data_IF_705638896679
#
_entry.id   IF_705638896679
#
_cell.length_a   1.000
_cell.length_b   1.000
_cell.length_c   1.000
_cell.angle_alpha   90.00
_cell.angle_beta   90.00
_cell.angle_gamma   90.00
#
_symmetry.space_group_name_H-M   'P 1'
#
loop_
_entity.id
_entity.type
_entity.pdbx_description
1 polymer ?
#
# COMPACT_ATOMS: atom_id res chain seq x y z
N UNK A 1 10.91 -25.48 -1.43
CA UNK A 1 11.30 -26.93 -1.97
C UNK A 1 12.37 -27.52 -1.11
N UNK A 2 13.59 -27.08 -0.55
CA UNK A 2 14.43 -27.57 0.07
C UNK A 2 13.98 -28.01 1.93
N UNK A 3 13.61 -27.14 2.28
CA UNK A 3 13.08 -27.22 3.85
C UNK A 3 11.71 -28.56 4.15
N UNK A 4 10.94 -28.82 2.91
CA UNK A 4 9.75 -29.99 2.92
C UNK A 4 10.18 -31.10 2.46
N UNK A 5 11.55 -31.16 2.02
CA UNK A 5 12.60 -32.80 1.28
C UNK A 5 12.88 -32.35 3.44
N UNK A 6 13.18 -31.68 3.96
CA UNK A 6 14.40 -32.43 5.19
C UNK A 6 13.32 -32.32 6.24
N UNK A 7 12.07 -31.31 6.62
CA UNK A 7 11.12 -31.44 7.51
C UNK A 7 9.57 -31.66 6.98
N UNK A 8 9.16 -32.34 8.18
CA UNK A 8 7.88 -33.23 8.06
C UNK A 8 6.53 -32.01 8.87
N UNK A 9 6.73 -31.53 9.37
CA UNK A 9 6.04 -31.16 10.10
C UNK A 9 6.05 -29.15 9.81
N UNK A 10 5.52 -28.37 9.66
CA UNK A 10 5.50 -26.70 10.01
C UNK A 10 4.42 -26.64 11.08
N UNK A 11 4.78 -25.74 11.47
CA UNK A 11 3.55 -24.53 13.12
C UNK A 11 4.19 -23.48 12.55
N UNK A 12 3.32 -22.88 12.53
CA UNK A 12 3.59 -20.88 12.51
C UNK A 12 3.24 -20.18 13.94
N UNK A 13 3.82 -19.34 13.61
CA UNK A 13 3.61 -18.38 14.92
C UNK A 13 3.41 -17.22 14.29
N UNK A 14 2.25 -16.00 15.24
CA UNK A 14 2.18 -14.84 14.94
C UNK A 14 2.38 -14.07 15.85
N UNK A 15 3.18 -13.00 16.23
CA UNK A 15 3.04 -12.13 17.20
C UNK A 15 1.74 -10.88 17.17
N UNK A 16 1.47 -11.52 18.95
CA UNK A 16 0.27 -10.16 18.50
C UNK A 16 0.36 -8.90 18.70
N UNK A 17 -0.56 -7.88 17.62
CA UNK A 17 -0.02 -6.37 17.92
C UNK A 17 1.56 -6.14 18.35
N UNK A 18 2.24 -6.85 16.88
CA UNK A 18 3.81 -6.49 17.56
C UNK A 18 4.09 -5.19 18.21
N UNK A 19 4.28 -3.99 16.76
CA UNK A 19 4.90 -3.22 16.98
C UNK A 19 4.32 -2.74 18.27
N UNK A 20 2.77 -2.03 18.56
CA UNK A 20 2.19 -2.10 20.05
C UNK A 20 2.37 -2.32 20.74
N UNK A 21 2.68 -3.80 20.97
CA UNK A 21 3.46 -4.08 22.06
C UNK A 21 4.98 -4.65 22.38
N UNK A 22 5.88 -3.62 21.48
CA UNK A 22 6.94 -3.34 21.68
C UNK A 22 7.17 -2.38 23.08
N UNK A 23 8.35 -2.59 23.99
CA UNK A 23 8.70 -2.08 25.04
C UNK A 23 10.40 -1.39 24.63
N UNK A 24 10.20 -0.53 24.52
CA UNK A 24 11.44 0.77 23.64
C UNK A 24 12.37 0.17 25.03
N UNK A 25 12.66 0.30 25.86
CA UNK A 25 14.07 0.13 27.02
C UNK A 25 14.14 -1.32 26.86
N UNK A 26 13.54 -2.42 25.65
CA UNK A 26 13.64 -3.82 25.57
C UNK A 26 15.04 -3.79 24.95
N UNK A 27 15.26 -2.72 23.93
CA UNK A 27 16.56 -2.68 23.12
C UNK A 27 17.60 -2.69 23.91
N UNK A 28 17.58 -2.34 25.21
CA UNK A 28 19.14 -2.29 25.86
C UNK A 28 19.13 -3.76 26.26
N UNK A 29 18.38 -4.71 26.18
CA UNK A 29 18.69 -6.23 26.73
C UNK A 29 18.57 -7.11 25.56
N UNK A 30 18.31 -6.31 24.36
CA UNK A 30 18.72 -6.68 22.78
C UNK A 30 20.14 -6.35 22.81
N UNK A 31 20.87 -5.39 22.86
CA UNK A 31 21.93 -5.07 22.51
C UNK A 31 23.15 -5.01 23.80
N UNK A 32 22.91 -5.56 24.85
CA UNK A 32 23.79 -5.59 25.84
C UNK A 32 23.43 -6.70 26.77
N UNK A 33 24.08 -7.29 27.36
CA UNK A 33 24.09 -8.42 28.89
C UNK A 33 23.40 -7.66 29.81
N UNK A 34 22.14 -7.76 29.45
CA UNK A 34 21.42 -7.27 31.45
C UNK A 34 21.46 -6.69 32.74
N UNK A 35 22.96 -7.51 32.84
CA UNK A 35 23.76 -7.06 33.53
C UNK A 35 24.92 -6.15 33.92
N UNK A 36 25.14 -5.69 32.56
CA UNK A 36 26.16 -4.66 32.10
C UNK A 36 25.43 -3.10 31.96
N UNK A 37 24.33 -3.19 31.79
CA UNK A 37 22.83 -2.08 31.74
C UNK A 37 22.90 -1.27 33.12
N UNK A 38 22.58 -2.27 34.56
CA UNK A 38 22.49 -1.74 35.49
C UNK A 38 23.78 -1.36 36.22
N UNK A 39 25.06 -1.66 35.76
CA UNK A 39 26.32 -1.45 36.76
C UNK A 39 27.25 0.19 35.65
N UNK A 40 26.34 0.81 34.55
CA UNK A 40 26.74 1.69 33.74
C UNK A 40 25.49 2.82 33.81
N UNK A 41 24.73 3.16 34.73
CA UNK A 41 23.86 3.94 34.16
C UNK A 41 24.31 4.93 34.28
N UNK A 42 24.00 6.14 33.02
CA UNK A 42 24.52 7.48 32.92
C UNK A 42 24.98 7.59 31.83
N UNK A 43 25.92 6.56 31.13
CA UNK A 43 26.48 6.79 29.84
C UNK A 43 25.69 6.63 28.73
N UNK A 44 25.76 7.91 27.79
CA UNK A 44 24.88 7.79 26.15
C UNK A 44 25.67 6.37 25.56
N UNK A 45 24.41 5.43 25.01
CA UNK A 45 25.29 4.69 24.12
C UNK A 45 24.16 4.34 23.33
N UNK A 46 24.33 3.62 22.19
CA UNK A 46 23.88 3.49 21.09
C UNK A 46 22.33 3.33 21.56
N UNK A 47 22.12 1.82 22.36
CA UNK A 47 20.53 1.53 22.68
C UNK A 47 19.84 2.71 23.68
N UNK A 48 20.68 3.77 24.26
CA UNK A 48 19.73 4.40 25.00
C UNK A 48 19.22 5.24 24.19
N UNK A 49 19.90 5.98 23.28
CA UNK A 49 19.93 6.88 22.48
C UNK A 49 18.56 6.45 21.32
N UNK A 50 18.99 5.31 20.52
CA UNK A 50 17.70 4.93 20.11
C UNK A 50 16.33 4.90 20.52
N UNK A 51 16.25 4.31 22.11
CA UNK A 51 15.22 4.22 22.98
C UNK A 51 14.68 5.53 23.25
N UNK A 52 15.54 6.76 23.53
CA UNK A 52 14.96 7.89 23.45
C UNK A 52 14.39 8.31 21.91
N UNK A 53 15.04 7.96 21.19
CA UNK A 53 14.54 8.60 19.54
C UNK A 53 13.11 7.97 19.34
N UNK A 54 12.88 6.59 19.77
CA UNK A 54 11.15 5.80 19.49
C UNK A 54 10.86 6.32 20.10
N UNK A 55 11.16 6.40 21.74
CA UNK A 55 10.14 7.14 22.41
C UNK A 55 9.57 9.28 22.04
N UNK A 56 10.27 10.02 21.91
CA UNK A 56 10.29 10.84 21.36
C UNK A 56 9.67 11.11 19.75
N UNK A 57 9.28 9.68 18.99
CA UNK A 57 9.23 9.80 18.23
C UNK A 57 7.30 9.51 18.31
N UNK A 58 6.84 9.03 19.56
CA UNK A 58 5.79 8.19 19.96
C UNK A 58 5.43 9.30 21.47
N UNK A 59 5.20 10.24 21.17
CA UNK A 59 4.75 11.06 22.80
C UNK A 59 5.61 10.96 24.08
N UNK A 60 6.90 10.45 23.79
CA UNK A 60 7.53 10.03 25.15
C UNK A 60 6.72 8.79 25.28
N UNK A 61 6.14 7.79 24.62
CA UNK A 61 5.66 6.62 25.16
C UNK A 61 6.62 5.97 25.46
N UNK A 62 6.72 5.19 26.25
CA UNK A 62 7.75 3.59 26.33
C UNK A 62 7.03 2.63 25.77
N UNK A 63 5.35 2.13 25.37
CA UNK A 63 5.02 0.99 25.30
C UNK A 63 4.73 1.43 23.78
N UNK A 64 4.71 0.57 22.35
CA UNK A 64 4.40 0.81 21.20
C UNK A 64 5.31 1.37 20.44
N UNK A 65 5.81 1.25 19.69
CA UNK A 65 6.54 2.39 18.48
C UNK A 65 5.88 2.56 16.97
N UNK A 66 6.17 3.78 16.60
CA UNK A 66 5.18 4.14 15.25
C UNK A 66 5.14 2.76 14.43
N UNK A 67 3.87 2.96 13.61
CA UNK A 67 3.97 1.63 12.74
C UNK A 67 4.17 2.51 11.41
N UNK A 68 5.16 1.84 10.23
CA UNK A 68 5.58 3.00 8.90
C UNK A 68 6.64 3.69 8.76
N UNK A 69 7.36 3.82 9.56
CA UNK A 69 9.03 4.58 9.37
C UNK A 69 9.62 3.14 9.65
N UNK A 70 10.58 3.16 8.34
CA UNK A 70 11.39 2.24 8.45
C UNK A 70 12.24 1.95 9.47
N UNK A 71 12.94 3.07 9.85
CA UNK A 71 13.45 2.95 11.74
C UNK A 71 12.68 1.91 12.62
N UNK A 72 11.40 2.53 12.90
CA UNK A 72 11.28 1.53 13.12
C UNK A 72 11.26 0.21 13.65
N UNK A 73 10.90 -0.38 11.88
CA UNK A 73 11.32 -1.90 11.31
C UNK A 73 12.71 -2.54 12.31
N UNK A 74 13.75 -1.37 11.61
CA UNK A 74 15.10 -1.63 12.15
C UNK A 74 15.06 -1.87 13.39
N UNK A 75 14.69 -0.99 14.66
CA UNK A 75 14.20 -0.56 15.88
C UNK A 75 14.16 -2.36 16.60
N UNK A 76 12.49 -3.28 16.11
CA UNK A 76 11.92 -4.02 15.70
C UNK A 76 12.67 -5.17 15.77
N UNK A 77 13.61 -5.43 14.86
CA UNK A 77 14.87 -6.41 14.11
C UNK A 77 15.89 -6.70 14.82
N UNK A 78 16.14 -5.60 15.76
CA UNK A 78 17.22 -6.18 16.36
C UNK A 78 16.87 -6.47 17.89
N UNK A 79 15.36 -6.17 18.17
CA UNK A 79 15.02 -6.77 19.54
C UNK A 79 14.99 -8.08 19.01
N UNK A 80 13.88 -8.52 17.67
CA UNK A 80 13.61 -9.90 16.92
C UNK A 80 14.86 -11.40 16.93
N UNK A 81 16.03 -10.56 16.41
CA UNK A 81 17.32 -11.09 16.41
C UNK A 81 18.05 -11.87 17.44
N UNK A 82 18.03 -11.08 18.94
CA UNK A 82 18.25 -11.17 20.00
C UNK A 82 17.28 -12.31 20.49
N UNK A 83 16.07 -12.27 20.25
CA UNK A 83 15.23 -13.49 20.28
C UNK A 83 15.54 -14.49 19.82
N UNK A 84 15.79 -14.62 18.22
CA UNK A 84 16.06 -15.68 17.61
C UNK A 84 17.44 -16.60 18.00
N UNK A 85 18.15 -15.38 18.24
CA UNK A 85 19.43 -16.13 19.61
C UNK A 85 19.63 -17.33 20.40
N UNK A 86 18.26 -16.53 21.14
CA UNK A 86 18.40 -17.05 22.71
C UNK A 86 17.35 -18.28 22.52
N UNK A 87 16.15 -18.53 21.31
CA UNK A 87 15.81 -19.74 21.02
C UNK A 87 16.50 -20.59 20.93
N UNK A 88 17.60 -20.72 19.46
CA UNK A 88 18.72 -21.37 18.95
C UNK A 88 19.52 -22.09 20.13
N UNK A 89 19.83 -21.17 21.26
CA UNK A 89 21.00 -21.23 21.95
C UNK A 89 20.18 -21.94 22.78
N UNK A 90 18.86 -22.14 23.71
CA UNK A 90 18.18 -22.90 24.02
C UNK A 90 18.22 -24.27 24.06
N UNK A 91 17.75 -24.31 22.70
CA UNK A 91 17.22 -25.51 22.02
C UNK A 91 18.63 -25.81 21.54
N UNK A 92 20.04 -25.82 21.77
CA UNK A 92 21.18 -26.44 21.12
C UNK A 92 21.43 -26.92 22.53
N UNK A 93 21.20 -26.27 23.67
CA UNK A 93 21.36 -26.49 24.94
C UNK A 93 21.37 -27.94 25.56
N UNK A 94 22.15 -28.65 26.60
CA UNK A 94 22.03 -29.93 27.05
C UNK A 94 20.42 -30.42 27.35
N UNK A 95 19.90 -29.94 28.00
CA UNK A 95 18.25 -29.92 28.12
C UNK A 95 17.44 -30.82 27.06
N UNK A 96 17.30 -29.96 25.37
CA UNK A 96 16.64 -30.12 24.19
C UNK A 96 17.87 -30.81 23.02
N UNK A 97 18.94 -30.69 23.42
CA UNK A 97 19.91 -31.12 21.95
C UNK A 97 19.16 -31.03 20.74
N UNK A 98 18.55 -30.20 20.51
CA UNK A 98 17.99 -29.93 19.13
C UNK A 98 18.81 -28.83 18.02
N UNK A 99 19.24 -29.41 17.52
CA UNK A 99 20.42 -28.43 16.57
C UNK A 99 19.85 -27.63 15.17
N UNK A 100 19.41 -26.52 14.86
CA UNK A 100 19.13 -25.75 13.66
C UNK A 100 19.77 -26.33 12.14
N UNK A 101 19.02 -26.80 11.45
CA UNK A 101 19.21 -27.14 10.17
C UNK A 101 19.44 -29.20 10.27
N UNK A 102 19.52 -29.36 11.08
CA UNK A 102 19.24 -30.93 11.43
C UNK A 102 17.87 -31.69 11.72
N UNK A 103 17.21 -30.46 13.16
CA UNK A 103 16.13 -31.20 13.75
C UNK A 103 14.63 -30.22 13.29
N UNK A 104 14.97 -28.93 13.36
CA UNK A 104 14.45 -28.15 13.13
C UNK A 104 14.92 -26.46 12.16
N UNK A 105 14.27 -25.88 11.54
CA UNK A 105 14.53 -24.59 10.69
C UNK A 105 13.25 -23.80 11.08
N UNK A 106 14.13 -22.36 11.46
CA UNK A 106 13.18 -21.46 11.66
C UNK A 106 13.53 -20.39 10.69
N UNK A 107 12.21 -19.64 9.76
CA UNK A 107 11.96 -19.00 8.87
C UNK A 107 11.14 -17.73 9.55
N UNK A 108 11.94 -16.39 9.92
CA UNK A 108 11.09 -15.52 10.32
C UNK A 108 11.13 -14.12 9.27
N UNK A 109 9.67 -13.59 9.01
CA UNK A 109 9.32 -12.22 8.59
C UNK A 109 8.49 -11.41 9.31
N UNK A 110 9.49 -10.41 9.72
CA UNK A 110 8.87 -9.62 10.99
C UNK A 110 8.17 -10.07 11.70
N UNK A 111 7.20 -10.24 12.20
CA UNK A 111 6.32 -11.13 13.21
C UNK A 111 5.77 -12.71 13.06
N UNK A 112 5.79 -12.87 11.57
CA UNK A 112 5.14 -14.30 10.83
C UNK A 112 6.82 -15.23 11.18
N UNK A 113 6.80 -16.11 12.03
CA UNK A 113 7.26 -16.93 12.38
C UNK A 113 6.93 -18.76 11.67
N UNK A 114 7.74 -19.57 10.92
CA UNK A 114 7.21 -20.38 10.30
C UNK A 114 8.14 -21.28 10.97
N UNK A 115 7.76 -22.46 12.07
CA UNK A 115 9.07 -23.36 12.37
C UNK A 115 8.75 -24.83 11.86
N UNK A 116 9.93 -24.94 10.64
CA UNK A 116 9.83 -26.13 10.47
C UNK A 116 10.34 -27.56 11.08
N UNK A 117 10.08 -28.46 10.97
CA UNK A 117 10.41 -29.36 12.36
C UNK A 117 10.60 -31.41 11.79
N UNK A 118 11.52 -32.16 11.86
CA UNK A 118 11.08 -33.35 11.50
C UNK A 118 10.43 -33.77 12.00
N UNK A 119 9.62 -33.60 13.53
CA UNK A 119 8.18 -34.15 13.78
C UNK A 119 7.54 -33.21 14.85
N UNK A 120 6.41 -33.19 14.31
CA UNK A 120 5.27 -32.62 15.30
C UNK A 120 5.55 -32.20 16.64
N UNK A 121 6.62 -32.95 17.43
CA UNK A 121 6.78 -33.05 18.97
C UNK A 121 7.98 -32.18 18.91
N UNK A 122 8.55 -32.09 17.53
CA UNK A 122 9.55 -30.68 18.06
C UNK A 122 9.29 -29.54 17.50
N UNK A 123 8.34 -29.26 16.43
CA UNK A 123 8.03 -27.97 16.31
C UNK A 123 6.93 -27.79 17.03
N UNK A 124 6.43 -28.65 17.97
CA UNK A 124 5.61 -27.73 19.80
C UNK A 124 6.50 -27.70 20.46
N UNK A 125 7.78 -28.03 20.66
CA UNK A 125 8.79 -27.58 21.47
C UNK A 125 9.26 -26.44 21.21
N UNK A 126 9.22 -26.70 19.67
CA UNK A 126 10.31 -25.28 19.33
C UNK A 126 9.49 -24.26 19.40
N UNK A 127 8.33 -23.82 19.01
CA UNK A 127 6.93 -23.33 19.32
C UNK A 127 7.15 -23.03 21.30
N UNK A 128 7.12 -23.71 21.59
CA UNK A 128 6.66 -23.46 23.07
C UNK A 128 8.38 -22.22 23.85
N UNK A 129 9.36 -22.98 23.57
CA UNK A 129 10.87 -21.96 23.53
C UNK A 129 10.79 -20.75 22.81
N UNK A 130 9.89 -20.34 21.90
CA UNK A 130 9.70 -19.13 21.01
C UNK A 130 8.92 -18.37 21.79
N UNK A 131 7.75 -19.07 21.96
CA UNK A 131 6.47 -18.01 22.75
C UNK A 131 7.44 -18.01 24.67
N UNK A 132 8.50 -18.81 25.04
CA UNK A 132 8.73 -18.34 26.08
C UNK A 132 9.64 -17.38 26.21
N UNK A 133 10.84 -17.07 25.05
CA UNK A 133 11.54 -15.89 24.52
C UNK A 133 10.80 -14.63 24.09
N UNK A 134 9.66 -14.86 23.22
CA UNK A 134 9.35 -13.55 23.29
C UNK A 134 8.29 -12.78 24.35
N UNK A 135 8.19 -14.22 25.56
CA UNK A 135 7.60 -13.04 26.78
C UNK A 135 8.41 -12.56 27.38
N UNK A 136 9.76 -13.29 27.38
CA UNK A 136 11.20 -12.00 27.99
C UNK A 136 11.11 -10.85 27.85
N UNK A 137 10.29 -10.51 26.60
CA UNK A 137 10.71 -9.23 26.42
C UNK A 137 9.03 -8.21 25.83
N UNK A 138 7.67 -9.08 26.97
CA UNK A 138 6.85 -8.59 26.78
C UNK A 138 6.10 -8.91 25.58
N UNK A 139 6.60 -9.57 24.77
CA UNK A 139 6.03 -9.87 23.73
C UNK A 139 5.10 -11.23 23.45
N UNK A 140 3.71 -11.41 22.94
CA UNK A 140 3.04 -12.34 23.20
C UNK A 140 2.32 -13.23 21.89
N UNK A 141 1.99 -14.12 21.85
CA UNK A 141 1.88 -15.11 20.72
C UNK A 141 0.31 -14.85 20.46
N UNK A 142 0.42 -14.83 19.11
CA UNK A 142 -1.74 -15.00 18.80
C UNK A 142 -1.77 -16.30 18.54
N UNK A 143 -1.88 -16.93 20.10
CA UNK A 143 -2.40 -18.61 19.73
C UNK A 143 -3.88 -18.64 18.21
N UNK A 144 -4.83 -17.99 18.43
CA UNK A 144 -5.58 -17.82 17.60
C UNK A 144 -5.23 -18.29 15.97
N UNK A 145 -4.19 -17.78 15.92
CA UNK A 145 -3.79 -17.50 14.30
C UNK A 145 -2.69 -19.02 14.31
N UNK A 146 -1.82 -19.51 15.12
CA UNK A 146 -1.03 -20.64 15.07
C UNK A 146 -1.89 -22.18 14.44
N UNK A 147 -1.32 -22.15 13.22
CA UNK A 147 -1.57 -23.36 12.30
C UNK A 147 -0.47 -24.35 12.29
N UNK A 148 -0.70 -25.75 12.54
CA UNK A 148 0.18 -26.68 12.46
C UNK A 148 0.06 -27.34 10.91
N UNK A 149 0.61 -27.98 10.07
CA UNK A 149 0.63 -28.81 8.84
C UNK A 149 1.98 -29.74 9.08
N UNK A 150 1.38 -30.89 8.45
CA UNK A 150 2.06 -31.75 7.77
C UNK A 150 2.53 -31.91 6.54
N UNK A 151 3.24 -32.27 5.62
CA UNK A 151 3.94 -32.80 4.72
C UNK A 151 2.80 -33.07 3.58
N UNK A 152 2.17 -32.88 3.01
CA UNK A 152 2.61 -31.82 2.10
C UNK A 152 2.12 -30.44 2.60
N UNK A 153 3.24 -29.24 2.96
CA UNK A 153 2.65 -28.41 3.24
C UNK A 153 2.28 -27.31 2.19
N UNK A 154 0.88 -27.66 2.31
CA UNK A 154 0.00 -26.89 0.97
C UNK A 154 -1.50 -26.25 1.93
N UNK A 155 -1.24 -24.86 1.77
CA UNK A 155 -2.06 -24.34 2.48
C UNK A 155 -3.30 -23.97 1.22
N UNK A 156 -5.28 -24.08 2.13
CA UNK A 156 -6.32 -24.19 1.61
C UNK A 156 -5.75 -22.78 0.74
N UNK A 157 -5.29 -21.35 0.87
CA UNK A 157 -4.44 -20.49 0.26
C UNK A 157 -4.18 -20.24 -0.90
N UNK A 158 -3.06 -21.70 -0.54
CA UNK A 158 -2.02 -21.67 -1.78
C UNK A 158 -2.75 -22.32 -2.70
N UNK A 159 -4.01 -23.43 -2.14
CA UNK A 159 -4.74 -23.93 -2.97
C UNK A 159 -5.44 -23.53 -4.28
N UNK A 160 -6.07 -22.59 -3.68
CA UNK A 160 -6.97 -21.28 -4.42
C UNK A 160 -6.30 -20.70 -5.19
N UNK A 161 -5.53 -20.20 -4.73
CA UNK A 161 -4.32 -19.44 -5.38
C UNK A 161 -3.37 -20.17 -7.04
N UNK A 162 -3.35 -21.11 -6.13
CA UNK A 162 -2.66 -22.02 -7.61
C UNK A 162 -3.67 -21.98 -8.47
N UNK A 163 -4.66 -22.60 -8.29
CA UNK A 163 -6.29 -23.00 -9.22
C UNK A 163 -6.19 -21.80 -10.04
N UNK A 164 -6.60 -20.91 -9.13
CA UNK A 164 -6.80 -19.34 -10.10
C UNK A 164 -5.54 -18.66 -11.11
N UNK A 165 -4.26 -19.19 -10.59
CA UNK A 165 -3.33 -18.88 -11.38
C UNK A 165 -3.54 -20.00 -12.79
N UNK A 166 -3.90 -21.18 -12.94
CA UNK A 166 -4.11 -21.95 -13.78
C UNK A 166 -5.28 -21.23 -14.86
N UNK A 167 -6.23 -21.14 -14.38
CA UNK A 167 -7.05 -19.83 -14.84
C UNK A 167 -6.93 -19.03 -15.62
N UNK A 168 -6.40 -18.04 -14.59
CA UNK A 168 -5.77 -17.01 -15.36
C UNK A 168 -4.84 -17.35 -16.58
N UNK A 169 -3.90 -18.01 -16.62
CA UNK A 169 -3.26 -18.54 -18.03
C UNK A 169 -4.27 -19.05 -18.77
N UNK A 170 -5.40 -20.39 -18.49
CA UNK A 170 -6.19 -20.42 -19.71
C UNK A 170 -7.16 -19.68 -20.63
N UNK A 171 -7.39 -18.73 -19.25
CA UNK A 171 -8.01 -17.34 -19.89
C UNK A 171 -7.61 -16.59 -21.19
N UNK A 172 -6.25 -16.04 -20.35
CA UNK A 172 -5.55 -15.31 -21.14
C UNK A 172 -4.90 -16.30 -22.79
N UNK A 173 -4.78 -17.32 -22.97
CA UNK A 173 -4.23 -17.83 -23.86
C UNK A 173 -5.30 -18.14 -24.94
N UNK A 174 -6.47 -17.67 -24.87
CA UNK A 174 -7.86 -17.51 -25.66
C UNK A 174 -7.85 -16.27 -26.35
N UNK A 175 -7.19 -15.24 -25.83
CA UNK A 175 -7.16 -14.05 -26.71
C UNK A 175 -5.74 -13.50 -26.96
N UNK A 176 -4.53 -13.84 -26.27
CA UNK A 176 -3.45 -13.68 -25.86
C UNK A 176 -2.64 -14.92 -26.76
N UNK A 177 -1.24 -14.19 -27.85
CA UNK A 177 -0.32 -14.68 -28.10
C UNK A 177 1.07 -14.48 -27.68
N UNK A 178 1.62 -15.19 -26.85
CA UNK A 178 3.06 -14.81 -26.68
C UNK A 178 3.78 -14.76 -27.96
N UNK A 179 4.91 -13.45 -27.48
CA UNK A 179 5.81 -13.50 -28.32
C UNK A 179 7.37 -12.99 -28.41
N UNK A 180 8.79 -13.36 -28.85
CA UNK A 180 9.35 -12.49 -28.38
C UNK A 180 10.04 -13.31 -27.16
N UNK A 181 9.98 -14.31 -26.61
CA UNK A 181 10.61 -15.43 -24.84
C UNK A 181 9.25 -15.05 -24.02
N UNK A 182 7.81 -14.79 -24.17
CA UNK A 182 7.60 -14.08 -23.47
C UNK A 182 7.54 -12.97 -22.76
N UNK A 183 8.08 -12.51 -23.59
CA UNK A 183 7.99 -11.18 -23.33
C UNK A 183 7.29 -9.81 -23.90
N UNK A 184 6.20 -10.13 -24.49
CA UNK A 184 5.78 -9.83 -25.39
C UNK A 184 3.91 -10.05 -25.78
N UNK A 185 3.18 -9.63 -25.50
CA UNK A 185 1.55 -10.35 -25.93
C UNK A 185 1.56 -9.80 -27.05
N UNK A 186 0.83 -10.67 -27.89
CA UNK A 186 0.13 -10.42 -29.31
C UNK A 186 -1.59 -10.55 -28.99
N UNK A 187 -2.82 -10.01 -29.22
CA UNK A 187 -4.02 -10.22 -28.75
C UNK A 187 -4.42 -10.93 -30.34
N UNK A 188 -5.30 -12.19 -29.77
CA UNK A 188 -6.27 -12.45 -31.04
C UNK A 188 -7.59 -11.87 -31.04
N UNK A 189 -8.16 -12.56 -32.05
CA UNK A 189 -9.54 -11.63 -32.46
C UNK A 189 -10.71 -12.65 -30.96
N UNK A 190 -11.15 -11.64 -30.83
CA UNK A 190 -12.06 -11.47 -29.65
C UNK A 190 -13.76 -11.22 -30.20
N UNK A 191 -14.50 -12.56 -30.51
CA UNK A 191 -16.12 -12.39 -30.95
C UNK A 191 -16.61 -11.82 -30.16
N UNK A 192 -16.91 -11.98 -28.78
CA UNK A 192 -17.78 -11.26 -27.53
C UNK A 192 -17.12 -11.00 -26.80
N UNK A 193 -16.58 -10.06 -26.18
CA UNK A 193 -15.66 -9.25 -25.00
C UNK A 193 -16.82 -9.76 -24.08
N UNK A 194 -18.04 -8.85 -23.91
CA UNK A 194 -18.37 -9.50 -22.90
C UNK A 194 -18.48 -10.85 -22.15
N UNK A 195 -19.15 -11.71 -23.33
CA UNK A 195 -19.19 -13.13 -22.84
C UNK A 195 -17.55 -13.95 -22.32
N UNK A 196 -16.69 -13.34 -23.08
CA UNK A 196 -15.42 -13.40 -22.58
C UNK A 196 -15.18 -13.34 -20.98
N UNK A 197 -15.32 -11.63 -20.54
CA UNK A 197 -15.45 -11.59 -19.28
C UNK A 197 -16.13 -12.06 -18.53
N UNK A 198 -17.31 -12.30 -18.78
CA UNK A 198 -18.47 -12.71 -17.54
C UNK A 198 -17.59 -14.57 -17.33
N UNK A 199 -17.72 -14.99 -18.46
CA UNK A 199 -16.94 -16.31 -18.13
C UNK A 199 -15.88 -16.83 -17.69
N UNK A 200 -15.00 -16.02 -17.82
CA UNK A 200 -13.52 -16.01 -16.93
C UNK A 200 -14.45 -15.65 -14.79
N UNK A 201 -15.21 -14.77 -15.02
CA UNK A 201 -15.73 -13.76 -13.54
C UNK A 201 -16.23 -15.43 -12.80
N UNK A 202 -17.40 -15.78 -13.46
CA UNK A 202 -18.13 -16.97 -13.45
C UNK A 202 -17.36 -18.33 -13.22
N UNK A 203 -16.06 -18.61 -13.41
CA UNK A 203 -15.04 -19.50 -13.88
C UNK A 203 -13.87 -19.34 -12.18
N UNK A 204 -13.90 -18.15 -11.79
CA UNK A 204 -13.61 -17.49 -10.26
C UNK A 204 -14.23 -17.61 -9.37
N UNK A 205 -15.21 -17.26 -9.50
CA UNK A 205 -16.75 -17.82 -8.57
C UNK A 205 -16.93 -19.39 -8.20
N UNK A 206 -17.24 -19.61 -9.50
CA UNK A 206 -17.35 -21.37 -8.76
C UNK A 206 -15.69 -21.74 -8.00
N UNK A 207 -14.14 -20.93 -8.62
CA UNK A 207 -13.43 -22.04 -7.87
C UNK A 207 -13.50 -21.40 -6.60
N UNK A 208 -13.89 -20.00 -6.11
CA UNK A 208 -13.93 -19.28 -4.64
C UNK A 208 -14.90 -19.82 -3.95
N UNK A 209 -15.91 -20.43 -4.39
CA UNK A 209 -17.50 -21.14 -3.68
C UNK A 209 -16.60 -22.94 -3.42
N UNK A 210 -16.22 -23.31 -4.53
CA UNK A 210 -16.03 -24.48 -3.87
C UNK A 210 -14.76 -24.97 -3.15
N UNK A 211 -14.20 -23.86 -2.61
CA UNK A 211 -12.91 -23.69 -1.58
C UNK A 211 -13.21 -23.24 -0.54
N UNK A 212 -14.76 -22.68 -0.31
CA UNK A 212 -15.09 -21.94 0.67
C UNK A 212 -14.12 -20.88 0.99
N UNK A 213 -13.89 -20.10 0.01
CA UNK A 213 -13.13 -18.71 0.49
C UNK A 213 -14.04 -17.64 -0.27
N UNK A 214 -13.65 -16.15 -0.09
CA UNK A 214 -14.11 -15.27 -0.53
C UNK A 214 -13.52 -14.51 -1.62
N UNK A 215 -13.67 -13.58 -2.09
CA UNK A 215 -12.68 -12.48 -3.09
C UNK A 215 -11.57 -12.23 -2.97
N UNK A 216 -11.67 -11.82 -1.54
CA UNK A 216 -10.76 -10.86 -0.94
C UNK A 216 -9.66 -11.67 -0.86
N UNK A 217 -9.51 -13.26 -0.89
CA UNK A 217 -8.37 -13.64 -0.93
C UNK A 217 -7.24 -14.44 -2.45
N UNK A 218 -8.02 -13.56 -3.14
CA UNK A 218 -7.71 -13.51 -4.40
C UNK A 218 -7.89 -12.49 -5.79
N UNK A 219 -8.66 -11.23 -5.14
CA UNK A 219 -8.55 -10.08 -6.39
C UNK A 219 -7.22 -9.46 -6.12
N UNK A 220 -6.63 -9.26 -5.09
CA UNK A 220 -5.28 -8.72 -5.08
C UNK A 220 -4.49 -9.27 -6.08
N UNK A 221 -4.50 -10.43 -5.92
CA UNK A 221 -3.78 -11.25 -6.62
C UNK A 221 -3.97 -11.55 -7.96
N UNK A 222 -5.47 -11.33 -8.60
CA UNK A 222 -5.81 -11.38 -10.09
C UNK A 222 -5.33 -10.14 -10.77
N UNK A 223 -5.86 -9.01 -9.74
CA UNK A 223 -5.23 -7.63 -10.29
C UNK A 223 -4.10 -7.78 -10.78
N UNK A 224 -3.19 -8.17 -9.55
CA UNK A 224 -1.23 -8.20 -9.88
C UNK A 224 -0.97 -9.29 -11.53
N UNK A 225 -1.70 -10.42 -11.56
CA UNK A 225 -1.59 -10.87 -12.46
C UNK A 225 -1.81 -10.85 -13.56
N UNK A 226 -2.90 -9.90 -14.06
CA UNK A 226 -3.95 -9.01 -14.97
C UNK A 226 -2.76 -7.47 -15.39
N UNK A 227 -2.40 -6.91 -14.13
CA UNK A 227 -1.33 -5.58 -14.19
C UNK A 227 -0.11 -6.51 -15.09
N UNK A 228 0.76 -7.37 -14.88
CA UNK A 228 1.56 -7.95 -15.54
C UNK A 228 1.66 -8.24 -16.91
N UNK A 229 0.52 -8.84 -17.41
CA UNK A 229 -0.31 -9.11 -18.55
C UNK A 229 -0.69 -7.54 -19.30
N UNK A 230 -1.10 -6.59 -18.88
CA UNK A 230 -0.53 -5.44 -19.38
C UNK A 230 0.11 -5.03 -19.72
N UNK A 231 1.34 -4.67 -19.03
CA UNK A 231 2.56 -4.54 -19.23
C UNK A 231 3.29 -5.03 -20.30
N UNK A 232 3.04 -6.16 -20.45
CA UNK A 232 3.61 -7.35 -21.34
C UNK A 232 2.55 -6.91 -23.11
N UNK A 233 1.36 -6.52 -23.25
CA UNK A 233 0.30 -6.44 -23.99
C UNK A 233 1.12 -5.19 -24.85
N UNK A 234 1.18 -4.24 -24.08
CA UNK A 234 1.49 -2.59 -24.14
C UNK A 234 3.55 -2.55 -24.58
N UNK A 235 3.96 -3.64 -24.46
CA UNK A 235 5.28 -3.84 -24.57
C UNK A 235 5.66 -3.69 -25.92
N UNK A 236 5.30 -3.20 -26.89
CA UNK A 236 5.77 -2.79 -28.25
C UNK A 236 5.97 -1.39 -28.81
N UNK A 237 6.53 -1.33 -29.94
CA UNK A 237 6.96 -0.48 -30.72
C UNK A 237 5.83 0.12 -31.54
N UNK A 238 5.25 -0.96 -32.39
CA UNK A 238 3.91 -0.88 -33.30
C UNK A 238 3.38 -1.93 -33.40
N UNK A 239 1.92 -1.29 -33.47
CA UNK A 239 1.03 -2.61 -33.98
C UNK A 239 1.42 -2.48 -35.87
N UNK A 240 1.25 -3.67 -35.93
CA UNK A 240 0.93 -4.60 -37.65
C UNK A 240 0.01 -3.69 -38.11
N UNK A 241 0.23 -3.16 -39.39
CA UNK A 241 -0.59 -2.48 -40.29
C UNK A 241 -1.75 -3.00 -40.96
N UNK A 242 -1.94 -4.55 -40.76
CA UNK A 242 -3.07 -5.73 -41.13
C UNK A 242 -4.18 -5.18 -40.67
N UNK A 243 -5.28 -5.40 -41.20
CA UNK A 243 -6.11 -5.04 -41.49
C UNK A 243 -7.14 -5.46 -40.01
N UNK A 244 -7.43 -4.57 -38.95
CA UNK A 244 -8.40 -5.50 -37.66
C UNK A 244 -7.11 -5.72 -36.51
N UNK A 245 -5.61 -5.25 -36.65
CA UNK A 245 -5.36 -5.85 -35.57
C UNK A 245 -5.37 -4.39 -34.48
N UNK A 246 -5.58 -3.24 -35.01
CA UNK A 246 -5.64 -2.68 -33.62
C UNK A 246 -6.98 -2.80 -33.07
N UNK A 247 -8.27 -3.49 -33.78
CA UNK A 247 -9.22 -3.88 -33.18
C UNK A 247 -9.28 -5.22 -32.24
N UNK A 248 -8.35 -6.22 -32.37
CA UNK A 248 -7.69 -7.04 -31.50
C UNK A 248 -7.17 -5.95 -30.25
N UNK A 249 -6.17 -4.86 -30.61
CA UNK A 249 -5.74 -4.97 -29.28
C UNK A 249 -6.96 -3.47 -28.19
N UNK A 250 -7.82 -3.19 -29.15
CA UNK A 250 -8.42 -2.19 -28.38
C UNK A 250 -9.54 -3.57 -27.55
N UNK A 251 -9.79 -4.74 -28.16
CA UNK A 251 -11.01 -5.12 -27.19
C UNK A 251 -9.63 -6.49 -26.33
N UNK A 252 -8.42 -6.66 -26.10
CA UNK A 252 -7.80 -6.70 -25.27
C UNK A 252 -8.06 -6.03 -24.19
N UNK A 253 -8.01 -4.55 -24.37
CA UNK A 253 -7.33 -3.25 -23.11
C UNK A 253 -8.97 -3.24 -22.52
N UNK A 254 -10.01 -3.36 -23.54
CA UNK A 254 -11.28 -3.33 -22.71
C UNK A 254 -11.24 -4.61 -21.68
N UNK A 255 -11.03 -6.20 -22.12
CA UNK A 255 -10.88 -6.99 -21.45
C UNK A 255 -10.44 -6.92 -20.42
N UNK A 256 -9.33 -5.96 -20.16
CA UNK A 256 -8.33 -6.19 -18.70
C UNK A 256 -9.12 -5.09 -18.04
N UNK A 257 -9.35 -3.75 -18.59
CA UNK A 257 -10.19 -2.91 -17.86
C UNK A 257 -11.10 -3.58 -17.27
N UNK A 258 -12.14 -4.30 -17.54
CA UNK A 258 -13.60 -4.57 -17.33
C UNK A 258 -12.96 -5.94 -15.89
N UNK A 259 -12.44 -6.44 -15.86
CA UNK A 259 -11.54 -7.81 -14.95
C UNK A 259 -11.24 -6.66 -14.24
N UNK A 260 -10.11 -6.09 -14.28
CA UNK A 260 -9.29 -5.37 -13.20
C UNK A 260 -10.35 -4.08 -12.12
N UNK A 261 -10.94 -3.72 -12.98
CA UNK A 261 -12.23 -2.64 -12.09
C UNK A 261 -13.66 -3.78 -11.35
N UNK A 262 -13.72 -4.82 -11.69
CA UNK A 262 -14.65 -5.66 -11.44
C UNK A 262 -13.75 -6.50 -9.73
N UNK A 263 -12.75 -6.92 -10.22
CA UNK A 263 -11.91 -7.36 -8.78
C UNK A 263 -11.36 -6.33 -7.85
N UNK A 264 -11.46 -5.35 -8.38
CA UNK A 264 -11.35 -3.86 -7.54
C UNK A 264 -12.44 -3.95 -6.65
N UNK A 265 -13.62 -3.59 -7.26
CA UNK A 265 -15.12 -3.12 -6.86
C UNK A 265 -15.36 -4.38 -5.64
N UNK A 266 -15.29 -5.55 -6.21
CA UNK A 266 -15.29 -6.57 -5.49
C UNK A 266 -14.77 -6.94 -3.75
N UNK A 267 -13.70 -6.52 -3.90
CA UNK A 267 -12.83 -6.39 -2.80
C UNK A 267 -11.38 -5.92 -2.97
N UNK A 268 -11.89 -4.40 -2.51
CA UNK A 268 -10.79 -3.14 -2.81
C UNK A 268 -9.72 -3.24 -1.80
N UNK A 269 -8.15 -3.03 -2.13
CA UNK A 269 -7.59 -2.83 -0.98
C UNK A 269 -6.33 -1.68 -1.59
N UNK A 270 -5.65 -1.53 -0.44
CA UNK A 270 -4.52 -0.38 -1.13
C UNK A 270 -3.49 -0.66 -1.82
N UNK A 271 -3.17 -1.94 -2.17
CA UNK A 271 -2.33 -2.60 -2.51
C UNK A 271 -2.48 -3.09 -4.20
N UNK A 272 -3.76 -3.38 -3.92
CA UNK A 272 -4.58 -3.65 -5.13
C UNK A 272 -4.83 -2.26 -6.27
N UNK A 273 -5.11 -1.42 -4.88
CA UNK A 273 -5.40 0.39 -6.38
C UNK A 273 -4.41 0.91 -6.54
N UNK A 274 -3.20 0.35 -6.42
CA UNK A 274 -1.51 0.86 -6.44
C UNK A 274 -1.79 -0.08 -8.85
N UNK A 275 -1.80 -1.01 -8.52
CA UNK A 275 -1.79 -1.73 -9.76
C UNK A 275 -3.15 -1.49 -10.62
N UNK A 276 -4.72 -1.64 -10.21
CA UNK A 276 -5.21 -0.98 -10.95
C UNK A 276 -4.74 0.89 -11.46
N UNK A 277 -4.81 1.14 -10.63
CA UNK A 277 -4.18 3.16 -10.99
C UNK A 277 -3.24 2.71 -12.42
N UNK A 278 -2.01 2.14 -11.92
CA UNK A 278 -1.37 2.03 -13.07
C UNK A 278 -1.71 1.40 -14.31
N UNK A 279 -2.40 -0.06 -14.12
CA UNK A 279 -3.02 -0.46 -15.46
C UNK A 279 -3.57 0.55 -16.03
N UNK A 280 -4.59 1.62 -15.37
CA UNK A 280 -5.20 2.25 -16.23
C UNK A 280 -4.76 3.48 -16.93
N UNK A 281 -3.51 4.26 -16.04
CA UNK A 281 -2.57 5.02 -16.80
C UNK A 281 -2.19 4.49 -17.99
N UNK A 282 -1.24 3.23 -17.54
CA UNK A 282 -0.50 2.55 -18.64
C UNK A 282 -1.53 2.13 -20.15
N UNK A 283 -3.26 1.74 -20.08
CA UNK A 283 -3.34 1.51 -21.33
C UNK A 283 -4.05 2.76 -21.56
N UNK A 284 -4.26 3.82 -20.59
CA UNK A 284 -4.69 4.80 -21.78
C UNK A 284 -3.34 5.90 -22.24
N UNK A 285 -2.15 5.96 -22.08
CA UNK A 285 -1.01 6.49 -22.73
C UNK A 285 -1.08 5.13 -23.96
N UNK A 286 -0.88 4.01 -24.10
CA UNK A 286 -0.74 3.18 -24.96
C UNK A 286 -2.18 3.28 -26.09
N UNK A 287 -3.33 3.43 -25.50
CA UNK A 287 -4.75 3.92 -26.52
C UNK A 287 -4.25 5.16 -27.54
N UNK A 288 -3.63 6.35 -26.76
CA UNK A 288 -3.07 7.54 -27.26
C UNK A 288 -2.10 7.52 -28.27
N UNK A 289 -1.57 6.41 -27.97
CA UNK A 289 -0.24 6.01 -29.17
C UNK A 289 -0.49 4.94 -29.87
N UNK A 290 -0.91 4.31 -29.50
CA UNK A 290 -1.08 2.71 -30.78
C UNK A 290 -2.86 3.19 -31.57
N UNK A 291 -3.87 3.28 -30.67
CA UNK A 291 -4.99 3.03 -30.87
C UNK A 291 -5.69 3.94 -31.68
N UNK A 292 -5.35 5.05 -32.02
CA UNK A 292 -5.62 5.99 -33.11
C UNK A 292 -7.30 6.32 -32.82
N UNK A 293 -8.31 5.84 -33.63
CA UNK A 293 -9.60 6.03 -33.07
C UNK A 293 -10.15 5.70 -32.13
N UNK A 294 -9.53 4.31 -32.09
CA UNK A 294 -10.29 4.14 -30.39
C UNK A 294 -9.38 4.27 -29.15
N UNK A 295 -8.75 5.49 -29.06
CA UNK A 295 -8.52 6.25 -27.91
C UNK A 295 -9.78 6.31 -27.03
N UNK A 296 -10.16 7.59 -27.54
CA UNK A 296 -11.74 7.82 -27.39
C UNK A 296 -12.41 6.77 -26.67
N UNK A 297 -12.57 5.85 -27.19
CA UNK A 297 -13.02 4.37 -26.86
C UNK A 297 -12.93 4.13 -25.46
N UNK A 298 -11.48 3.88 -25.36
CA UNK A 298 -10.52 3.80 -23.93
C UNK A 298 -11.32 4.10 -22.88
N UNK A 299 -10.62 6.13 -23.23
CA UNK A 299 -10.98 6.41 -22.28
C UNK A 299 -11.95 6.75 -21.62
N UNK A 300 -13.40 6.52 -22.60
CA UNK A 300 -14.98 6.62 -22.08
C UNK A 300 -14.98 5.52 -21.25
N UNK A 301 -14.53 4.39 -22.01
CA UNK A 301 -15.04 3.01 -20.47
C UNK A 301 -14.18 3.35 -19.49
N UNK A 302 -13.00 3.72 -19.87
CA UNK A 302 -12.06 3.67 -17.97
C UNK A 302 -12.84 4.60 -17.50
N UNK A 303 -13.35 5.97 -17.64
CA UNK A 303 -14.51 6.90 -16.93
C UNK A 303 -15.50 5.70 -16.74
N UNK A 304 -16.36 5.37 -17.25
CA UNK A 304 -17.50 4.65 -16.77
C UNK A 304 -17.18 3.91 -16.01
N UNK A 305 -16.40 2.96 -15.78
CA UNK A 305 -15.98 2.20 -14.99
C UNK A 305 -15.48 2.71 -13.79
N UNK A 306 -14.67 3.58 -13.91
CA UNK A 306 -14.47 4.42 -12.25
C UNK A 306 -15.69 5.65 -11.60
N UNK A 307 -16.66 5.56 -12.52
CA UNK A 307 -17.92 6.55 -12.15
C UNK A 307 -18.39 5.50 -11.57
N UNK A 308 -18.46 4.12 -12.20
CA UNK A 308 -19.54 3.08 -12.00
C UNK A 308 -19.18 2.78 -10.24
N UNK A 309 -17.29 2.42 -10.24
CA UNK A 309 -16.83 1.97 -8.80
C UNK A 309 -17.51 3.09 -7.90
N UNK A 310 -17.10 4.79 -8.34
CA UNK A 310 -16.77 5.51 -7.19
C UNK A 310 -18.78 5.54 -6.77
N UNK A 311 -19.45 5.51 -7.66
CA UNK A 311 -20.90 5.47 -7.00
C UNK A 311 -21.56 4.44 -6.29
N UNK A 312 -20.69 3.15 -6.32
CA UNK A 312 -20.94 2.31 -6.05
C UNK A 312 -20.58 1.92 -4.61
N UNK A 313 -20.49 0.70 -4.01
CA UNK A 313 -20.10 0.32 -2.58
C UNK A 313 -18.82 1.54 -2.01
N UNK A 314 -18.01 1.21 -3.23
CA UNK A 314 -16.68 2.15 -2.82
C UNK A 314 -17.00 3.74 -2.65
N UNK A 315 -17.70 4.26 -3.41
CA UNK A 315 -18.30 5.94 -2.47
C UNK A 315 -19.28 5.75 -1.71
N UNK A 316 -20.07 5.16 -1.39
CA UNK A 316 -20.66 4.81 -0.65
C UNK A 316 -20.57 4.52 1.01
N UNK A 317 -19.16 4.26 1.39
CA UNK A 317 -18.71 3.60 2.20
C UNK A 317 -19.17 5.14 3.31
N UNK A 318 -19.79 5.36 3.51
CA UNK A 318 -19.99 6.94 5.09
C UNK A 318 -19.75 5.45 5.92
N UNK A 319 -18.53 5.80 6.92
CA UNK A 319 -17.73 5.31 8.01
C UNK A 319 -18.63 5.82 9.00
N UNK A 320 -19.09 5.45 10.18
CA UNK A 320 -19.30 6.50 11.92
C UNK A 320 -17.89 6.43 12.51
N UNK A 321 -16.93 5.88 11.61
CA UNK A 321 -15.25 6.11 12.57
C UNK A 321 -14.92 7.44 11.63
N UNK A 322 -14.59 8.28 12.99
CA UNK A 322 -14.12 9.05 13.13
C UNK A 322 -12.48 9.43 12.18
N UNK A 323 -12.37 10.00 11.60
CA UNK A 323 -11.25 10.29 10.79
C UNK A 323 -10.94 8.81 10.02
N UNK A 324 -11.77 8.54 9.52
CA UNK A 324 -11.83 7.30 8.41
C UNK A 324 -11.48 7.85 7.11
N UNK A 325 -10.61 7.33 6.18
CA UNK A 325 -9.62 7.56 5.40
C UNK A 325 -9.81 6.90 3.97
N UNK A 326 -10.48 7.06 2.95
CA UNK A 326 -10.58 5.92 2.44
C UNK A 326 -9.81 6.31 0.84
N UNK A 327 -8.57 5.44 1.14
CA UNK A 327 -7.27 5.68 0.42
C UNK A 327 -7.48 5.10 -0.90
N UNK A 328 -8.23 3.83 -0.82
CA UNK A 328 -8.79 3.12 -2.58
C UNK A 328 -9.56 4.11 -3.42
N UNK A 329 -10.49 5.22 -2.58
CA UNK A 329 -11.48 6.24 -4.12
C UNK A 329 -10.52 7.42 -3.85
N UNK A 330 -9.47 7.60 -3.39
CA UNK A 330 -8.60 8.79 -3.55
C UNK A 330 -7.25 8.21 -4.54
N UNK A 331 -6.84 7.66 -4.40
CA UNK A 331 -6.10 6.83 -5.81
C UNK A 331 -6.26 6.64 -6.61
N UNK A 332 -8.01 6.04 -6.89
CA UNK A 332 -8.55 6.25 -8.03
C UNK A 332 -9.11 7.22 -8.44
N UNK A 333 -9.37 8.51 -8.25
CA UNK A 333 -9.52 9.71 -8.87
C UNK A 333 -8.31 10.10 -8.83
N UNK A 334 -7.20 10.36 -8.14
CA UNK A 334 -6.14 10.83 -8.79
C UNK A 334 -5.99 9.86 -10.35
N UNK A 335 -5.80 8.81 -10.54
CA UNK A 335 -5.67 8.05 -11.72
C UNK A 335 -6.27 8.70 -12.93
N UNK A 336 -7.64 8.65 -12.51
CA UNK A 336 -8.59 9.46 -13.42
C UNK A 336 -7.80 11.02 -14.24
N UNK A 337 -7.41 11.62 -13.19
CA UNK A 337 -6.84 12.91 -13.39
C UNK A 337 -5.93 12.99 -14.51
N UNK A 338 -5.60 11.81 -15.12
CA UNK A 338 -4.63 11.81 -16.00
C UNK A 338 -4.89 11.35 -17.43
N UNK A 339 -6.11 11.49 -17.71
CA UNK A 339 -6.93 11.06 -18.84
C UNK A 339 -7.26 12.51 -19.33
N UNK A 340 -6.64 13.31 -19.00
CA UNK A 340 -7.23 14.75 -19.48
C UNK A 340 -8.41 15.77 -19.53
N UNK A 341 -8.88 16.65 -19.60
CA UNK A 341 -9.61 18.00 -18.89
C UNK A 341 -11.21 17.23 -19.51
N UNK A 342 -11.18 16.64 -20.34
CA UNK A 342 -12.55 15.86 -20.80
C UNK A 342 -13.12 14.37 -20.63
N UNK A 343 -12.61 13.85 -19.37
CA UNK A 343 -12.60 12.64 -18.33
C UNK A 343 -13.06 13.03 -17.01
N UNK A 344 -13.04 14.51 -16.45
CA UNK A 344 -13.30 14.66 -15.21
C UNK A 344 -14.79 14.21 -14.59
N UNK A 345 -14.52 13.90 -13.32
CA UNK A 345 -15.26 13.26 -12.63
C UNK A 345 -16.69 14.21 -12.75
N UNK A 346 -17.86 14.02 -12.41
CA UNK A 346 -18.86 15.29 -12.15
C UNK A 346 -18.88 15.76 -10.94
N UNK A 347 -18.87 17.57 -10.67
CA UNK A 347 -18.73 17.67 -9.85
C UNK A 347 -19.95 17.38 -8.24
N UNK A 348 -20.84 17.13 -9.32
CA UNK A 348 -22.19 16.34 -7.52
C UNK A 348 -21.30 15.30 -6.92
N UNK A 349 -20.44 14.20 -8.12
CA UNK A 349 -20.06 12.70 -7.54
C UNK A 349 -18.72 13.39 -6.63
N UNK A 350 -17.66 14.37 -6.95
CA UNK A 350 -16.87 15.00 -5.79
C UNK A 350 -17.16 15.23 -5.17
N UNK A 351 -17.81 16.12 -4.92
CA UNK A 351 -18.83 16.53 -3.99
C UNK A 351 -19.61 15.78 -3.06
N UNK A 352 -20.01 14.63 -3.21
CA UNK A 352 -20.51 13.15 -2.57
C UNK A 352 -19.44 12.98 -2.01
N UNK A 353 -18.12 12.52 -2.61
CA UNK A 353 -17.05 12.24 -2.00
C UNK A 353 -16.01 12.61 -1.08
N UNK A 354 -16.07 13.68 -0.70
CA UNK A 354 -15.11 14.90 -0.04
C UNK A 354 -16.19 15.74 0.91
N UNK A 355 -17.88 15.33 0.99
CA UNK A 355 -18.27 16.13 1.71
C UNK A 355 -18.01 15.59 3.15
N UNK A 356 -18.44 16.51 4.05
CA UNK A 356 -17.62 16.09 5.03
C UNK A 356 -16.92 15.84 5.98
N UNK A 357 -15.43 15.52 5.03
CA UNK A 357 -14.32 15.29 5.17
C UNK A 357 -13.32 16.21 5.14
N UNK A 358 -12.46 15.95 6.29
CA UNK A 358 -11.66 17.40 6.81
C UNK A 358 -10.01 16.75 7.11
N UNK A 359 -9.72 15.37 6.90
CA UNK A 359 -8.48 15.04 7.22
C UNK A 359 -7.55 15.82 6.07
N UNK A 360 -6.22 15.51 6.28
CA UNK A 360 -5.14 16.41 5.51
C UNK A 360 -5.06 15.33 3.94
N UNK A 361 -5.13 14.06 3.96
CA UNK A 361 -5.43 13.73 2.63
C UNK A 361 -6.24 14.00 1.92
N UNK A 362 -8.05 14.20 2.52
CA UNK A 362 -8.96 14.20 2.14
C UNK A 362 -8.95 15.86 1.21
N UNK A 363 -8.49 16.72 1.86
CA UNK A 363 -8.24 18.55 1.52
C UNK A 363 -7.15 18.26 0.51
N UNK A 364 -6.34 17.56 0.78
CA UNK A 364 -5.24 17.75 0.07
C UNK A 364 -5.41 17.25 -1.91
N UNK A 365 -5.68 15.61 -1.50
CA UNK A 365 -6.14 15.03 -2.61
C UNK A 365 -6.95 15.68 -3.11
N UNK A 366 -8.70 16.21 -3.28
CA UNK A 366 -9.51 17.08 -3.29
C UNK A 366 -9.30 18.48 -3.90
N UNK A 367 -8.14 19.17 -3.63
CA UNK A 367 -7.48 20.44 -4.33
C UNK A 367 -6.19 19.51 -5.15
N UNK A 368 -5.93 19.01 -5.11
CA UNK A 368 -5.15 18.25 -6.31
C UNK A 368 -5.84 17.87 -8.30
N UNK A 369 -7.06 17.54 -7.10
CA UNK A 369 -7.63 17.12 -8.32
C UNK A 369 -8.19 17.79 -9.13
N UNK A 370 -9.01 18.87 -8.17
CA UNK A 370 -10.14 20.49 -9.10
C UNK A 370 -9.58 21.36 -9.55
N UNK A 371 -7.97 21.30 -8.71
CA UNK A 371 -7.01 22.41 -8.95
C UNK A 371 -8.01 23.81 -9.31
N UNK A 372 -7.67 24.68 -10.27
CA UNK A 372 -8.39 26.04 -10.32
C UNK A 372 -9.75 25.82 -11.67
N UNK A 373 -10.31 24.67 -11.63
CA UNK A 373 -10.85 24.38 -12.64
C UNK A 373 -12.11 25.39 -12.39
N UNK A 374 -13.31 25.80 -13.17
CA UNK A 374 -14.35 26.83 -12.93
C UNK A 374 -15.49 26.04 -12.29
N UNK A 375 -15.45 24.49 -12.95
CA UNK A 375 -16.61 24.03 -12.49
C UNK A 375 -16.67 23.27 -11.35
N UNK A 376 -15.27 23.12 -10.03
CA UNK A 376 -15.25 23.20 -9.27
C UNK A 376 -15.12 24.12 -8.43
N UNK A 377 -15.57 25.04 -9.01
CA UNK A 377 -15.34 26.56 -7.41
C UNK A 377 -16.24 26.40 -6.49
N UNK A 378 -17.55 26.18 -6.63
CA UNK A 378 -17.75 25.84 -5.08
C UNK A 378 -16.77 24.75 -4.71
N UNK A 379 -16.71 23.68 -4.82
CA UNK A 379 -16.15 22.61 -3.98
C UNK A 379 -14.55 23.34 -3.71
N UNK A 380 -13.63 24.20 -4.46
CA UNK A 380 -12.71 24.51 -4.26
C UNK A 380 -12.73 25.79 -3.01
N UNK A 381 -13.88 26.49 -2.92
CA UNK A 381 -13.99 27.76 -1.83
C UNK A 381 -14.50 26.93 -0.52
N UNK A 382 -14.81 25.70 -0.70
CA UNK A 382 -15.40 24.64 0.53
C UNK A 382 -14.02 23.98 1.24
N UNK A 383 -13.31 23.18 0.06
CA UNK A 383 -11.93 22.64 0.76
C UNK A 383 -10.80 23.75 1.27
N UNK A 384 -11.49 24.90 0.22
CA UNK A 384 -9.96 26.18 1.17
C UNK A 384 -10.31 26.93 2.53
N UNK A 385 -11.72 26.64 2.63
CA UNK A 385 -12.91 27.22 4.02
C UNK A 385 -12.49 26.14 4.86
N UNK A 386 -12.21 24.95 5.00
CA UNK A 386 -11.72 23.65 5.77
C UNK A 386 -10.24 23.38 6.14
N UNK A 387 -9.58 23.89 5.09
CA UNK A 387 -8.45 24.28 5.35
C UNK A 387 -7.80 25.78 6.03
N UNK A 388 -8.75 26.70 5.60
CA UNK A 388 -8.51 27.76 6.55
C UNK A 388 -8.72 27.87 8.01
N UNK A 389 -10.45 26.98 8.38
CA UNK A 389 -10.46 26.21 9.81
C UNK A 389 -9.64 25.80 10.51
N UNK A 390 -8.88 24.71 10.02
CA UNK A 390 -7.90 23.61 10.35
C UNK A 390 -6.52 23.94 10.86
N UNK A 391 -6.48 25.11 9.96
CA UNK A 391 -5.07 26.32 10.02
C UNK A 391 -5.32 27.41 10.69
N UNK A 392 -7.06 27.62 11.46
CA UNK A 392 -6.60 28.77 12.08
C UNK A 392 -6.05 28.58 13.58
N UNK A 393 -5.66 27.47 14.49
CA UNK A 393 -4.91 27.65 15.77
C UNK A 393 -3.83 26.87 15.18
N UNK A 394 -2.68 27.07 15.09
CA UNK A 394 -1.29 26.31 14.90
C UNK A 394 -0.50 25.58 16.31
N UNK A 395 -0.84 25.80 17.49
CA UNK A 395 -0.27 25.29 18.43
C UNK A 395 -0.13 23.88 18.57
N UNK A 396 -0.65 23.51 18.20
CA UNK A 396 -0.36 21.87 17.94
C UNK A 396 1.15 21.42 16.74
N UNK A 397 1.29 22.83 16.28
CA UNK A 397 1.64 22.35 14.77
C UNK A 397 3.10 21.38 14.99
N UNK A 398 3.76 21.39 16.10
CA UNK A 398 5.19 20.79 16.42
C UNK A 398 4.67 19.56 16.68
N UNK A 399 3.78 18.92 17.50
CA UNK A 399 3.12 17.21 17.58
C UNK A 399 2.06 16.71 16.75
N UNK A 400 1.36 17.75 15.94
CA UNK A 400 0.18 16.74 14.89
C UNK A 400 0.94 16.73 13.94
N UNK A 401 1.17 15.95 13.37
CA UNK A 401 2.19 15.30 12.00
C UNK A 401 0.82 15.95 10.51
N UNK A 402 -0.24 15.69 10.72
CA UNK A 402 -1.46 16.01 9.89
C UNK A 402 -1.45 17.63 9.82
N UNK A 403 -1.24 17.66 10.83
CA UNK A 403 -1.73 20.24 11.03
C UNK A 403 -0.31 20.54 10.15
N UNK A 404 0.87 19.82 10.78
CA UNK A 404 2.44 20.06 9.91
C UNK A 404 2.16 20.05 8.27
N UNK A 405 1.77 18.62 7.94
CA UNK A 405 1.72 18.68 6.75
C UNK A 405 0.52 19.57 6.07
N UNK A 406 -0.97 19.75 6.64
CA UNK A 406 -1.50 20.60 5.98
C UNK A 406 -1.42 22.04 5.93
N UNK A 407 0.00 22.42 6.95
CA UNK A 407 0.21 23.18 6.46
C UNK A 407 1.24 23.95 5.32
N UNK A 408 2.25 22.84 5.08
CA UNK A 408 3.41 23.05 4.44
C UNK A 408 2.93 22.82 3.19
N UNK A 409 2.22 21.93 2.82
CA UNK A 409 1.33 21.77 1.37
C UNK A 409 0.34 22.81 0.63
N UNK A 410 -0.20 23.29 2.01
CA UNK A 410 -1.09 24.35 1.79
C UNK A 410 -0.74 25.52 1.61
N UNK A 411 0.72 26.46 2.31
CA UNK A 411 1.45 27.63 1.87
C UNK A 411 2.15 27.09 0.69
N UNK A 412 2.26 26.27 -0.19
CA UNK A 412 3.33 25.78 -1.26
C UNK A 412 2.28 25.52 -2.43
N UNK A 413 0.94 25.56 -2.20
CA UNK A 413 -0.15 25.29 -3.51
C UNK A 413 -0.36 26.45 -4.34
N UNK A 414 -0.17 26.40 -5.40
CA UNK A 414 -0.44 27.58 -6.21
C UNK A 414 -2.17 27.59 -6.53
N UNK A 415 -3.12 26.71 -6.28
CA UNK A 415 -4.11 26.85 -6.15
C UNK A 415 -4.77 28.10 -5.42
N UNK A 416 -4.18 28.45 -4.48
CA UNK A 416 -4.54 28.99 -3.53
C UNK A 416 -4.10 30.47 -3.29
N UNK A 417 -4.95 31.51 -3.13
CA UNK A 417 -4.55 32.88 -3.04
C UNK A 417 -3.04 33.09 -1.94
N UNK A 418 -2.77 33.98 -2.84
CA UNK A 418 -1.32 34.54 -1.67
C UNK A 418 -1.75 35.33 -0.60
N UNK A 419 -2.94 35.83 -0.15
CA UNK A 419 -3.18 36.38 0.63
C UNK A 419 -3.38 35.39 1.90
N UNK A 420 -3.95 34.29 1.54
CA UNK A 420 -4.59 33.55 2.17
C UNK A 420 -2.96 32.78 2.92
N UNK A 421 -2.19 32.33 1.78
CA UNK A 421 -0.83 31.63 2.29
C UNK A 421 0.28 32.62 3.16
N UNK A 422 -0.19 33.71 2.71
CA UNK A 422 0.60 34.33 3.34
C UNK A 422 -0.03 34.92 4.80
N UNK A 423 -1.32 34.96 5.34
CA UNK A 423 -1.85 34.84 6.52
C UNK A 423 -1.35 33.67 7.30
N UNK A 424 -1.35 32.52 6.53
CA UNK A 424 -1.16 31.19 7.38
C UNK A 424 0.40 31.67 8.05
N UNK A 425 1.42 31.49 6.69
CA UNK A 425 3.18 31.83 7.44
C UNK A 425 3.09 32.60 8.69
N UNK A 426 2.42 34.16 8.46
CA UNK A 426 2.12 34.50 9.51
C UNK A 426 2.34 34.30 10.66
N UNK A 427 1.13 33.20 10.78
CA UNK A 427 0.60 32.94 12.15
C UNK A 427 1.31 31.57 12.44
N UNK A 428 1.85 30.68 11.67
CA UNK A 428 3.59 29.68 12.02
C UNK A 428 4.26 30.73 12.83
N UNK A 429 4.77 31.70 12.28
CA UNK A 429 5.56 32.50 12.89
C UNK A 429 5.66 33.28 14.44
N UNK A 430 4.38 33.56 14.60
CA UNK A 430 3.65 33.61 15.75
C UNK A 430 3.54 33.18 16.69
N UNK A 431 3.60 31.93 16.26
CA UNK A 431 2.87 30.53 17.05
C UNK A 431 4.58 29.92 17.40
N UNK A 432 5.21 30.04 16.39
CA UNK A 432 6.71 29.67 17.32
C UNK A 432 7.63 30.73 17.78
N UNK A 433 7.14 31.87 18.17
CA UNK A 433 7.28 33.20 18.83
C UNK A 433 8.67 33.48 18.03
N UNK A 434 8.80 33.31 16.86
CA UNK A 434 9.97 34.12 15.61
C UNK A 434 9.20 35.14 15.24
N UNK A 435 10.61 36.37 15.05
CA UNK A 435 10.05 37.36 14.10
C UNK A 435 9.23 36.87 13.05
N UNK A 436 8.45 38.12 12.31
CA UNK A 436 7.51 37.66 11.17
C UNK A 436 8.53 37.75 10.06
N UNK A 437 8.51 36.92 9.06
CA UNK A 437 8.95 37.39 7.71
C UNK A 437 8.95 38.20 7.03
N UNK A 438 9.20 39.22 6.63
CA UNK A 438 9.41 40.40 5.42
C UNK A 438 8.74 39.95 4.17
N UNK A 439 8.18 40.81 3.68
CA UNK A 439 7.68 41.04 2.41
C UNK A 439 8.54 40.34 1.40
N UNK A 440 9.69 40.70 1.91
CA UNK A 440 10.73 40.03 -0.02
C UNK A 440 11.15 38.41 0.86
N UNK A 441 11.08 38.35 1.96
CA UNK A 441 10.87 36.56 2.45
C UNK A 441 9.73 35.68 1.99
N UNK A 442 8.94 36.41 1.89
CA UNK A 442 7.53 35.41 1.75
C UNK A 442 6.91 35.50 -0.09
N UNK A 443 7.91 36.58 -0.96
CA UNK A 443 7.94 36.54 -2.00
C UNK A 443 8.95 35.29 -2.90
N UNK A 444 10.21 35.39 -2.22
CA UNK A 444 11.00 34.76 -2.25
C UNK A 444 10.53 33.12 -1.90
N UNK A 445 10.08 32.87 -0.99
CA UNK A 445 9.88 31.84 -0.68
C UNK A 445 8.40 31.26 -1.61
N UNK A 446 7.61 31.61 -1.96
CA UNK A 446 6.82 31.44 -2.95
C UNK A 446 7.06 31.29 -4.55
N UNK A 447 8.25 31.98 -5.21
CA UNK A 447 8.97 31.92 -5.93
C UNK A 447 9.76 30.60 -5.78
N UNK A 448 9.99 30.10 -5.01
CA UNK A 448 10.87 28.26 -4.87
C UNK A 448 9.70 27.41 -4.35
N UNK A 449 9.06 27.67 -4.02
CA UNK A 449 7.59 26.72 -3.59
C UNK A 449 7.22 26.10 -4.51
N UNK A 450 7.29 27.12 -6.02
CA UNK A 450 6.95 26.03 -7.18
C UNK A 450 7.82 24.57 -7.94
N UNK A 451 9.23 25.10 -7.52
CA UNK A 451 10.66 24.19 -7.55
C UNK A 451 10.62 23.15 -6.94
N UNK A 452 10.46 23.79 -5.45
CA UNK A 452 10.46 22.93 -4.17
C UNK A 452 9.31 22.60 -3.65
N UNK A 453 8.56 21.16 -3.66
CA UNK A 453 7.75 20.97 -2.63
C UNK A 453 8.05 20.14 -1.49
N UNK A 454 6.80 20.06 -0.94
CA UNK A 454 7.34 19.85 0.70
C UNK A 454 6.79 18.05 0.55
N UNK A 455 5.21 17.37 0.52
CA UNK A 455 4.70 16.18 0.56
C UNK A 455 4.15 15.64 -0.76
N UNK A 456 3.64 16.88 -1.10
CA UNK A 456 2.69 16.84 -3.22
C UNK A 456 3.48 18.19 -3.77
N UNK A 457 4.25 17.32 -4.61
CA UNK A 457 4.23 17.94 -6.02
C UNK A 457 3.19 18.91 -6.40
N UNK A 458 2.79 19.92 -6.44
CA UNK A 458 1.50 20.19 -7.15
C UNK A 458 1.43 20.37 -8.39
N UNK A 459 2.92 20.59 -9.17
CA UNK A 459 3.26 20.35 -10.83
C UNK A 459 3.22 19.54 -11.05
N UNK A 460 3.13 17.67 -10.40
CA UNK A 460 3.63 16.63 -10.70
C UNK A 460 2.42 16.07 -12.17
N UNK A 461 2.85 15.75 -13.27
CA UNK A 461 2.35 15.58 -13.87
C UNK A 461 2.02 13.89 -14.35
N UNK A 462 3.24 13.39 -14.06
CA UNK A 462 3.47 11.77 -14.09
C UNK A 462 3.15 11.12 -12.94
N UNK A 463 1.45 10.71 -12.45
CA UNK A 463 1.54 9.82 -11.28
C UNK A 463 1.60 8.48 -11.82
N UNK A 464 2.24 7.94 -13.04
CA UNK A 464 2.83 6.85 -13.15
C UNK A 464 4.01 6.22 -12.32
N UNK A 465 4.80 7.48 -12.22
CA UNK A 465 6.16 7.57 -11.40
C UNK A 465 6.12 7.54 -10.20
N UNK A 466 5.00 8.13 -9.79
CA UNK A 466 4.88 7.92 -8.05
C UNK A 466 4.49 7.19 -7.66
N UNK A 467 3.43 6.10 -8.70
CA UNK A 467 3.51 4.81 -8.77
C UNK A 467 4.19 3.89 -8.76
N UNK A 468 5.11 3.66 -9.43
CA UNK A 468 6.39 2.87 -9.69
C UNK A 468 7.36 2.91 -8.69
N UNK A 469 7.43 4.21 -8.11
CA UNK A 469 8.56 4.47 -7.06
C UNK A 469 8.02 4.09 -5.92
N UNK A 470 6.75 3.98 -5.58
CA UNK A 470 6.00 3.57 -4.31
C UNK A 470 6.18 1.90 -4.51
N UNK A 471 5.63 1.25 -6.00
CA UNK A 471 5.97 0.05 -5.85
C UNK A 471 7.49 -0.66 -5.75
N UNK A 472 8.49 -0.03 -6.60
CA UNK A 472 10.08 -0.04 -5.91
C UNK A 472 10.28 0.29 -4.83
N UNK A 473 9.58 0.84 -3.92
CA UNK A 473 9.45 0.74 -2.08
C UNK A 473 8.64 0.00 -1.50
N UNK A 474 7.94 -1.17 -2.02
CA UNK A 474 7.67 -2.15 -1.48
C UNK A 474 8.95 -2.70 -1.14
N UNK A 475 9.06 -2.42 -0.15
CA UNK A 475 9.65 -2.96 1.33
C UNK A 475 9.08 -4.22 1.37
N UNK A 476 9.04 -5.37 0.50
CA UNK A 476 8.36 -6.62 0.25
C UNK A 476 8.31 -6.85 -1.36
#
# INVERSE_FOLDING_TARGET
MSLEKDFASLKTLDVSKCFDSIYTHSLAWATKEKQYVKAKIGLSTFGSAFDALMQKANYNETNGIVIGPEISRIFAEIIFQDIDQMVQTRLAGDLYRYELGVHYSIKRYVDDVFIFAKEEKIARKVYEVYADCLNSYNLHVNSSKSSTYSRPFFTAKSKVVREVNLKVNEFTDKFLESKNGNSVFIPKEIHRVNRLVHSFIDSIKATCSTNEVGYDEVSSYLISAFFERVKRLINIDTIDQEEGEIDKYRDAVIVFLELIFFFYSVAPSVSASYKLCASVILLCRFSEMHLGPYENTVKQRTYELAVELLEGDLGAVESDVENFIFLEALNVILAISDMGDGYLLPPELVSKIFQGKDSYYDLVTCMFYIKNRAEYSSIQSDVISSIERRLANLDSIQTDAEQACLFLDSVSCPYIDRKKRTKWIHRFYQTCSTPKPSKQQVEDFFNNATENFWFINWNEVDLLNALERKELRQVY
#
